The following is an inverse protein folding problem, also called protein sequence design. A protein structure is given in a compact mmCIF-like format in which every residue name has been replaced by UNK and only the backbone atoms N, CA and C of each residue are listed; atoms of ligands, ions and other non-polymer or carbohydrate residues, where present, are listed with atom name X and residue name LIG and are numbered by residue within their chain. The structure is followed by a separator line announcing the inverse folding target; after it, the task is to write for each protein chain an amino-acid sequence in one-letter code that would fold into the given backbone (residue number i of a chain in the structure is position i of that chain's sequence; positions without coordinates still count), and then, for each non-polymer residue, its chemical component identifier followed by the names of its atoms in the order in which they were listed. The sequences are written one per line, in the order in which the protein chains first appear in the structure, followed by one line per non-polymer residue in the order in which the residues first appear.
data_IF_980705546482
#
_entry.id   IF_980705546482
#
_cell.length_a   1.000
_cell.length_b   1.000
_cell.length_c   1.000
_cell.angle_alpha   90.00
_cell.angle_beta   90.00
_cell.angle_gamma   90.00
#
_symmetry.space_group_name_H-M   'P 1'
#
loop_
_entity.id
_entity.type
_entity.pdbx_description
1 polymer ?
#
# COMPACT_ATOMS: atom_id res chain seq x y z
N UNK A 1 6.83 4.41 22.75
CA UNK A 1 5.77 4.73 23.00
C UNK A 1 4.25 3.43 23.31
N UNK A 2 4.18 3.07 22.53
CA UNK A 2 2.79 2.08 23.12
C UNK A 2 3.59 0.75 23.41
N UNK A 3 4.74 0.35 24.01
CA UNK A 3 5.38 -0.31 24.55
C UNK A 3 5.16 0.46 26.44
N UNK A 4 5.67 1.21 26.08
CA UNK A 4 5.21 2.07 27.16
C UNK A 4 3.93 2.02 27.65
N UNK A 5 3.01 2.13 27.24
CA UNK A 5 1.91 2.41 27.96
C UNK A 5 1.53 1.15 28.45
N UNK A 6 1.03 0.03 27.42
CA UNK A 6 1.00 -1.22 27.87
C UNK A 6 1.68 -1.56 29.02
N UNK A 7 3.15 -1.18 29.96
CA UNK A 7 3.75 -1.20 31.18
C UNK A 7 3.19 -0.29 32.36
N UNK A 8 1.98 0.40 31.52
CA UNK A 8 1.55 1.21 33.14
C UNK A 8 0.58 0.63 33.67
N UNK A 9 0.55 0.67 35.17
CA UNK A 9 -0.86 0.89 35.81
C UNK A 9 -1.88 1.57 35.78
N UNK A 10 -1.31 2.65 35.50
CA UNK A 10 -2.83 4.21 35.06
C UNK A 10 -2.02 4.75 33.64
N UNK A 11 -2.94 4.94 33.41
CA UNK A 11 -3.02 6.33 32.18
C UNK A 11 -4.27 7.41 32.64
N UNK A 12 -3.24 8.31 31.63
CA UNK A 12 -3.83 9.59 31.48
C UNK A 12 -4.68 9.93 30.52
N UNK A 13 -5.74 10.40 30.40
CA UNK A 13 -6.68 10.93 28.78
C UNK A 13 -5.69 11.05 27.58
N UNK A 14 -4.94 11.12 27.67
CA UNK A 14 -4.28 11.43 26.29
C UNK A 14 -3.69 10.04 25.78
N UNK A 15 -2.82 9.31 26.56
CA UNK A 15 -2.39 8.02 26.62
C UNK A 15 -3.88 7.00 26.42
N UNK A 16 -4.70 7.16 27.05
CA UNK A 16 -5.93 6.72 26.20
C UNK A 16 -6.25 6.87 25.13
N UNK A 17 -6.37 7.77 24.30
CA UNK A 17 -6.84 7.77 23.02
C UNK A 17 -5.71 7.65 22.34
N UNK A 18 -4.57 7.49 22.69
CA UNK A 18 -3.58 6.69 21.90
C UNK A 18 -3.50 5.02 21.56
N UNK A 19 -4.18 4.73 23.06
CA UNK A 19 -4.44 3.60 23.04
C UNK A 19 -5.61 3.17 22.24
N UNK A 20 -6.60 3.89 22.24
CA UNK A 20 -7.87 3.73 21.11
C UNK A 20 -7.40 3.72 20.09
N UNK A 21 -6.30 4.69 19.22
CA UNK A 21 -5.92 5.24 18.56
C UNK A 21 -5.32 3.70 17.50
N UNK A 22 -4.22 3.10 18.49
CA UNK A 22 -3.64 2.01 18.09
C UNK A 22 -4.49 0.86 18.23
N UNK A 23 -5.29 0.73 19.04
CA UNK A 23 -6.29 -0.76 19.01
C UNK A 23 -6.94 -1.06 17.62
N UNK A 24 -7.45 0.76 17.13
CA UNK A 24 -8.45 0.34 16.03
C UNK A 24 -7.67 0.96 14.76
N UNK A 25 -6.45 0.80 14.45
CA UNK A 25 -5.80 1.64 13.29
C UNK A 25 -5.55 2.82 12.96
N UNK A 26 -6.12 3.41 14.23
CA UNK A 26 -6.28 4.86 13.35
C UNK A 26 -4.48 5.36 13.82
N UNK A 27 -3.29 5.20 13.45
CA UNK A 27 -2.31 5.18 13.41
C UNK A 27 -1.48 5.13 12.14
N UNK A 28 -0.86 6.87 11.75
CA UNK A 28 -0.13 6.57 10.92
C UNK A 28 1.20 8.07 10.44
N UNK A 29 1.94 7.82 9.88
CA UNK A 29 2.90 8.52 9.66
C UNK A 29 2.39 10.64 9.66
N UNK A 30 3.04 11.19 10.13
CA UNK A 30 2.88 12.42 10.00
C UNK A 30 1.27 12.76 11.13
N UNK A 31 1.20 12.24 11.89
CA UNK A 31 -0.03 12.41 12.18
C UNK A 31 -0.02 13.65 13.51
N UNK A 32 -0.88 14.14 13.62
CA UNK A 32 -0.86 15.40 14.89
C UNK A 32 -1.22 14.72 15.92
N UNK A 33 -0.61 14.70 17.16
CA UNK A 33 -0.93 14.50 18.64
C UNK A 33 -2.25 14.75 18.69
N UNK A 34 -3.18 15.86 18.45
CA UNK A 34 -4.37 15.96 18.88
C UNK A 34 -5.55 15.49 17.77
N UNK A 35 -5.12 14.48 16.95
CA UNK A 35 -5.91 13.92 15.51
C UNK A 35 -6.06 12.89 16.19
N UNK A 36 -7.01 12.76 17.56
CA UNK A 36 -7.34 11.23 17.48
C UNK A 36 -8.82 11.23 16.81
N UNK A 37 -8.91 9.54 17.03
CA UNK A 37 -10.23 8.61 16.40
C UNK A 37 -11.71 9.30 17.63
N UNK A 38 -10.96 9.04 18.46
CA UNK A 38 -11.91 9.81 19.85
C UNK A 38 -11.32 10.85 20.77
N UNK A 39 -12.26 11.97 20.99
CA UNK A 39 -11.74 13.46 21.67
C UNK A 39 -12.03 12.84 23.18
N UNK A 40 -11.34 13.44 24.29
CA UNK A 40 -11.37 13.86 25.55
C UNK A 40 -12.69 13.65 26.03
N UNK A 41 -13.58 14.53 25.31
CA UNK A 41 -15.09 14.50 26.00
C UNK A 41 -15.84 13.44 25.60
N UNK A 42 -16.00 12.91 24.26
CA UNK A 42 -16.23 11.23 23.47
C UNK A 42 -15.81 10.02 24.93
N UNK A 43 -14.52 10.50 25.33
CA UNK A 43 -13.82 9.49 26.10
C UNK A 43 -15.01 9.88 27.89
N UNK A 44 -14.78 10.91 28.27
CA UNK A 44 -15.66 11.24 29.41
C UNK A 44 -17.20 10.63 28.83
N UNK A 45 -17.63 10.89 28.09
CA UNK A 45 -19.19 10.06 27.91
C UNK A 45 -19.35 8.60 27.65
N UNK A 46 -18.26 7.98 27.40
CA UNK A 46 -18.06 6.90 27.19
C UNK A 46 -18.10 6.36 28.75
N UNK A 47 -17.21 6.85 29.64
CA UNK A 47 -16.94 6.59 30.96
C UNK A 47 -18.34 6.73 31.59
N UNK A 48 -18.99 7.57 31.74
CA UNK A 48 -20.14 7.61 31.85
C UNK A 48 -21.51 6.87 31.49
N UNK A 49 -21.63 6.38 30.47
CA UNK A 49 -22.60 5.81 29.91
C UNK A 49 -22.00 4.49 30.38
N UNK A 50 -20.28 3.52 30.58
CA UNK A 50 -20.55 2.70 31.64
C UNK A 50 -21.02 2.84 32.84
N UNK A 51 -20.82 3.61 33.89
CA UNK A 51 -21.44 3.42 35.01
C UNK A 51 -22.80 3.57 34.74
N UNK A 52 -23.48 4.07 34.05
CA UNK A 52 -25.14 4.23 33.92
C UNK A 52 -25.73 2.95 33.49
N UNK A 53 -24.75 2.28 32.60
CA UNK A 53 -24.99 0.99 32.59
C UNK A 53 -24.96 0.06 33.16
N UNK A 54 -23.94 -0.17 34.17
CA UNK A 54 -23.63 -1.33 35.10
C UNK A 54 -24.59 -1.06 36.33
N UNK A 55 -24.86 0.21 36.58
CA UNK A 55 -26.35 0.45 37.47
C UNK A 55 -27.68 -0.31 37.02
N UNK A 56 -27.71 0.40 35.90
CA UNK A 56 -29.33 -0.29 35.28
C UNK A 56 -28.57 -1.86 35.66
N UNK A 57 -27.69 -2.05 35.00
CA UNK A 57 -27.45 -4.00 35.35
C UNK A 57 -27.70 -4.68 36.93
N UNK A 58 -27.69 -3.51 37.97
CA UNK A 58 -27.53 -3.77 39.65
C UNK A 58 -26.33 -4.38 39.84
N UNK A 59 -25.37 -3.97 38.90
CA UNK A 59 -23.63 -4.21 39.67
C UNK A 59 -23.31 -2.79 40.31
N UNK A 60 -22.85 -3.39 41.62
CA UNK A 60 -21.90 -2.75 42.40
C UNK A 60 -20.78 -1.69 41.90
N UNK A 61 -20.92 -0.56 41.34
CA UNK A 61 -20.46 0.45 40.87
C UNK A 61 -19.15 0.87 41.92
N UNK A 62 -19.29 0.89 43.26
CA UNK A 62 -18.07 0.71 44.19
C UNK A 62 -16.60 0.08 43.73
N UNK A 63 -16.87 -1.12 43.27
CA UNK A 63 -15.38 -1.91 42.77
C UNK A 63 -15.32 -1.13 41.69
N UNK A 64 -15.20 0.01 41.39
CA UNK A 64 -14.06 0.78 40.18
C UNK A 64 -13.91 2.40 40.55
N UNK A 65 -14.66 2.45 42.07
CA UNK A 65 -13.82 4.10 42.67
C UNK A 65 -12.30 3.55 42.98
N UNK A 66 -11.69 2.67 42.81
CA UNK A 66 -10.41 2.32 42.96
C UNK A 66 -9.55 2.60 42.03
N UNK A 67 -9.71 2.23 41.00
CA UNK A 67 -9.95 2.20 39.36
C UNK A 67 -9.33 3.88 38.94
N UNK A 68 -9.64 4.61 39.82
CA UNK A 68 -9.54 6.29 39.10
C UNK A 68 -8.75 6.93 40.42
N UNK A 69 -7.70 7.58 39.91
CA UNK A 69 -6.67 8.48 40.75
C UNK A 69 -6.85 9.84 40.16
N UNK A 70 -6.41 11.26 41.16
CA UNK A 70 -6.14 11.92 40.89
C UNK A 70 -7.85 13.02 40.73
N UNK A 71 -7.51 14.17 40.68
CA UNK A 71 -8.60 14.88 40.66
C UNK A 71 -9.25 15.51 39.54
N UNK A 72 -10.41 15.76 39.03
CA UNK A 72 -10.90 15.91 37.39
C UNK A 72 -9.49 16.47 36.41
N UNK A 73 -8.74 17.19 36.43
CA UNK A 73 -7.47 17.77 35.56
C UNK A 73 -6.35 16.97 35.12
N UNK A 74 -6.29 16.06 36.35
CA UNK A 74 -4.49 15.04 35.93
C UNK A 74 -5.69 13.69 36.62
N UNK A 75 -7.13 13.26 36.08
CA UNK A 75 -7.37 12.05 36.34
C UNK A 75 -6.53 10.72 35.74
N UNK A 76 -6.09 9.76 36.07
CA UNK A 76 -5.39 9.03 35.64
C UNK A 76 -6.15 7.28 35.85
N UNK A 77 -6.66 6.41 35.21
CA UNK A 77 -7.49 5.51 34.70
C UNK A 77 -6.40 4.23 35.23
N UNK A 78 -6.89 2.85 35.55
CA UNK A 78 -6.09 1.43 35.68
C UNK A 78 -6.64 0.89 34.19
N UNK A 79 -5.41 0.49 33.97
CA UNK A 79 -5.35 0.30 32.59
C UNK A 79 -6.19 -1.08 32.28
N UNK A 80 -6.59 -1.63 33.23
CA UNK A 80 -7.34 -2.89 32.48
C UNK A 80 -9.12 -2.40 33.52
N UNK A 81 -9.08 -1.12 33.51
CA UNK A 81 -10.38 -0.68 33.50
C UNK A 81 -10.71 -0.18 32.42
N UNK A 82 -9.75 0.87 31.44
CA UNK A 82 -9.31 1.49 30.21
C UNK A 82 -9.48 0.28 28.97
N UNK A 83 -9.69 -0.82 29.12
CA UNK A 83 -9.16 -1.76 28.49
C UNK A 83 -10.69 -2.63 28.39
N UNK A 84 -12.13 -2.72 29.62
CA UNK A 84 -13.12 -2.58 29.84
C UNK A 84 -14.15 -1.92 28.86
N UNK A 85 -13.68 -0.25 29.29
CA UNK A 85 -14.58 0.29 28.70
C UNK A 85 -14.60 0.32 27.00
N UNK A 86 -13.47 0.07 26.74
CA UNK A 86 -13.10 0.56 25.14
C UNK A 86 -13.70 -1.48 24.31
N UNK A 87 -13.35 -1.68 25.47
CA UNK A 87 -14.10 -3.26 24.66
C UNK A 87 -15.70 -2.86 24.90
N UNK A 88 -16.63 -2.65 25.94
CA UNK A 88 -17.82 -2.10 26.13
C UNK A 88 -18.10 -0.90 24.91
N UNK A 89 -17.47 -0.26 24.42
CA UNK A 89 -17.69 0.63 23.29
C UNK A 89 -17.10 0.16 22.26
N UNK A 90 -16.79 -0.55 21.90
CA UNK A 90 -15.75 -1.09 20.73
C UNK A 90 -16.98 -1.27 19.22
N UNK A 91 -17.98 -1.28 19.14
CA UNK A 91 -18.70 -1.29 18.08
C UNK A 91 -18.83 0.10 17.88
N UNK A 92 -19.16 0.80 18.88
CA UNK A 92 -19.17 2.51 18.66
C UNK A 92 -18.09 2.92 17.89
N UNK A 93 -16.93 3.05 18.58
CA UNK A 93 -15.56 3.21 17.97
C UNK A 93 -15.28 2.58 16.93
N UNK A 94 -15.65 1.37 16.40
CA UNK A 94 -15.33 0.98 14.58
C UNK A 94 -16.51 1.82 14.04
N UNK A 95 -17.95 2.05 14.53
CA UNK A 95 -18.75 2.88 13.88
C UNK A 95 -17.93 3.98 13.28
N UNK A 96 -17.31 4.94 14.41
CA UNK A 96 -16.89 5.77 14.57
C UNK A 96 -15.67 5.98 12.92
N UNK A 97 -14.80 5.01 13.11
CA UNK A 97 -13.51 5.02 12.54
C UNK A 97 -14.11 4.55 10.90
N UNK A 98 -15.12 3.88 10.64
CA UNK A 98 -16.01 4.14 9.17
C UNK A 98 -16.82 5.20 9.20
N UNK A 99 -16.89 5.97 9.78
CA UNK A 99 -17.67 7.63 9.33
C UNK A 99 -17.08 7.92 8.11
N UNK A 100 -17.84 8.76 7.47
CA UNK A 100 -17.40 9.85 6.58
C UNK A 100 -16.84 11.03 6.84
N UNK A 101 -16.85 10.95 8.29
CA UNK A 101 -16.31 12.48 9.24
C UNK A 101 -14.72 12.14 9.09
N UNK A 102 -14.12 10.47 9.53
CA UNK A 102 -13.14 9.92 9.55
C UNK A 102 -11.85 9.27 8.53
N UNK A 103 -13.30 8.56 7.72
CA UNK A 103 -12.73 8.21 6.55
C UNK A 103 -13.24 8.07 5.41
N UNK A 104 -12.69 7.90 4.06
CA UNK A 104 -13.11 8.41 3.10
C UNK A 104 -13.56 7.37 2.07
N UNK A 105 -13.73 7.06 0.77
CA UNK A 105 -13.18 5.68 -0.05
C UNK A 105 -11.85 6.20 -0.54
N UNK A 106 -11.18 5.28 -0.53
CA UNK A 106 -10.13 5.61 -1.39
C UNK A 106 -9.52 5.79 -2.42
N UNK A 107 -9.82 6.94 -3.47
CA UNK A 107 -10.18 7.21 -4.44
C UNK A 107 -8.88 6.35 -5.87
N UNK A 108 -7.81 6.94 -5.54
CA UNK A 108 -6.70 5.98 -5.79
C UNK A 108 -6.86 5.04 -6.01
N UNK A 109 -6.69 3.89 -5.29
CA UNK A 109 -7.06 2.92 -5.36
C UNK A 109 -8.11 2.39 -6.36
N UNK A 110 -8.97 2.71 -5.92
CA UNK A 110 -10.27 3.07 -6.86
C UNK A 110 -9.13 2.54 -8.54
N UNK A 111 -9.38 3.92 -8.58
CA UNK A 111 -8.27 4.28 -10.04
C UNK A 111 -7.58 3.31 -10.61
N UNK A 112 -6.39 3.09 -9.74
CA UNK A 112 -5.51 2.33 -10.40
C UNK A 112 -6.03 0.98 -10.70
N UNK A 113 -7.53 0.27 -9.73
CA UNK A 113 -7.73 -0.80 -10.24
C UNK A 113 -8.54 -0.63 -11.50
N UNK A 114 -9.04 0.28 -12.02
CA UNK A 114 -9.92 0.83 -12.52
C UNK A 114 -9.00 0.56 -14.20
N UNK A 115 -7.62 1.06 -13.79
CA UNK A 115 -6.64 1.01 -14.95
C UNK A 115 -6.43 -0.21 -15.54
N UNK A 116 -5.61 -1.05 -14.09
CA UNK A 116 -5.42 -2.55 -14.30
C UNK A 116 -6.74 -3.42 -14.54
N UNK A 117 -7.60 -3.45 -14.30
CA UNK A 117 -8.58 -3.84 -15.10
C UNK A 117 -9.03 -3.62 -16.19
N UNK A 118 -9.13 -2.43 -16.73
CA UNK A 118 -9.17 -2.06 -18.04
C UNK A 118 -8.14 -2.46 -19.44
N UNK A 119 -7.44 -3.46 -18.88
CA UNK A 119 -6.20 -4.26 -19.31
C UNK A 119 -7.10 -5.90 -19.67
N UNK A 120 -7.84 -5.76 -18.56
CA UNK A 120 -9.09 -7.08 -18.77
C UNK A 120 -10.72 -6.87 -19.15
N UNK A 121 -11.28 -7.98 -19.77
CA UNK A 121 -12.52 -7.87 -20.24
C UNK A 121 -13.37 -8.16 -18.71
N UNK A 122 -12.77 -7.90 -17.91
CA UNK A 122 -13.42 -8.03 -16.16
C UNK A 122 -13.51 -6.82 -15.32
N UNK A 123 -14.86 -7.00 -14.68
CA UNK A 123 -15.79 -5.58 -13.96
C UNK A 123 -14.88 -5.26 -12.59
N UNK A 124 -14.57 -4.62 -12.17
CA UNK A 124 -13.47 -4.14 -10.72
C UNK A 124 -14.73 -4.62 -9.93
N UNK A 125 -14.38 -5.31 -8.61
CA UNK A 125 -14.68 -6.12 -7.83
C UNK A 125 -15.95 -4.42 -6.52
N UNK A 126 -17.08 -4.84 -5.75
CA UNK A 126 -17.77 -4.30 -5.08
C UNK A 126 -16.84 -3.78 -4.27
N UNK A 127 -15.64 -4.20 -3.05
CA UNK A 127 -14.80 -4.33 -2.48
C UNK A 127 -13.52 -3.00 -2.42
N UNK A 128 -13.48 -3.03 -3.94
CA UNK A 128 -12.34 -1.92 -4.65
C UNK A 128 -13.05 -0.59 -4.07
N UNK A 129 -14.21 -0.76 -4.18
CA UNK A 129 -15.23 0.94 -4.37
C UNK A 129 -15.06 0.69 -2.79
N UNK A 130 -15.56 -0.44 -1.32
CA UNK A 130 -15.67 -0.50 -0.71
C UNK A 130 -14.77 0.03 0.08
N UNK A 131 -13.32 -0.01 -0.25
CA UNK A 131 -11.97 0.60 0.72
C UNK A 131 -11.82 1.65 1.01
N UNK A 132 -11.62 1.88 1.88
CA UNK A 132 -11.56 3.62 3.12
C UNK A 132 -10.06 3.41 3.60
N UNK A 133 -9.59 4.88 3.27
CA UNK A 133 -8.09 5.40 3.97
C UNK A 133 -8.66 6.30 4.85
N UNK A 134 -7.97 6.74 5.84
CA UNK A 134 -8.21 7.97 6.46
C UNK A 134 -8.26 9.16 6.15
N UNK A 135 -8.98 9.94 6.23
CA UNK A 135 -9.00 11.40 5.45
C UNK A 135 -7.79 12.53 5.83
N UNK A 136 -7.15 12.25 7.15
CA UNK A 136 -5.75 12.94 7.33
C UNK A 136 -4.99 12.16 6.98
N UNK A 137 -4.82 11.09 7.09
CA UNK A 137 -3.58 10.43 6.43
C UNK A 137 -3.55 10.63 4.69
N UNK A 138 -4.38 10.52 4.25
CA UNK A 138 -4.92 10.68 2.74
C UNK A 138 -4.76 12.64 1.94
N UNK A 139 -5.10 13.25 3.19
CA UNK A 139 -4.58 14.76 2.79
C UNK A 139 -2.98 14.74 3.17
N UNK A 140 -2.58 14.21 4.14
CA UNK A 140 -1.05 14.05 4.30
C UNK A 140 -0.21 13.86 3.12
N UNK A 141 -0.59 12.33 2.60
CA UNK A 141 -0.16 11.86 1.63
C UNK A 141 -0.47 12.82 0.54
N UNK A 142 -1.23 13.94 0.14
CA UNK A 142 -1.26 14.52 -0.93
C UNK A 142 -0.61 15.99 -0.65
N UNK A 143 -0.53 16.28 0.57
CA UNK A 143 0.93 17.45 0.93
C UNK A 143 2.18 16.99 0.71
N UNK A 144 2.28 15.93 1.24
CA UNK A 144 3.99 15.00 1.46
C UNK A 144 3.98 14.60 0.07
N UNK A 145 3.66 14.96 -0.88
CA UNK A 145 4.15 14.02 -2.38
C UNK A 145 5.45 13.14 -2.30
N UNK A 146 5.62 12.09 -2.57
CA UNK A 146 6.52 11.89 -3.28
C UNK A 146 7.15 12.72 -3.90
N UNK A 147 8.36 12.63 -4.04
CA UNK A 147 8.93 13.89 -4.68
C UNK A 147 8.69 13.59 -6.69
N UNK A 148 8.34 14.83 -6.71
CA UNK A 148 7.30 15.21 -8.40
C UNK A 148 8.56 14.39 -8.85
N UNK A 149 8.14 13.33 -9.61
CA UNK A 149 8.96 12.64 -10.49
C UNK A 149 9.07 13.39 -11.78
N UNK A 150 10.12 13.78 -12.27
CA UNK A 150 10.36 14.61 -13.11
C UNK A 150 10.24 13.93 -14.73
N UNK A 151 9.71 14.64 -15.32
CA UNK A 151 9.57 14.07 -16.68
C UNK A 151 10.66 13.52 -17.41
N UNK A 152 12.18 13.84 -16.91
CA UNK A 152 13.42 12.56 -16.88
C UNK A 152 13.19 11.77 -16.23
N UNK A 153 12.77 11.69 -14.72
CA UNK A 153 12.66 10.68 -14.32
C UNK A 153 11.78 9.47 -14.50
N UNK A 154 10.69 10.11 -15.02
CA UNK A 154 10.05 8.98 -16.03
C UNK A 154 10.52 8.45 -17.15
N UNK A 155 11.06 9.26 -18.02
CA UNK A 155 12.14 8.49 -19.12
C UNK A 155 12.99 7.77 -18.43
N UNK A 156 13.69 7.82 -17.41
CA UNK A 156 14.79 7.07 -16.94
C UNK A 156 14.29 5.56 -16.57
N UNK A 157 13.03 5.61 -15.45
CA UNK A 157 12.45 5.13 -15.15
C UNK A 157 11.57 3.61 -15.68
N UNK A 158 11.00 4.88 -17.54
CA UNK A 158 11.00 4.01 -18.50
C UNK A 158 12.07 3.05 -18.80
N UNK A 159 12.71 3.72 -19.16
CA UNK A 159 14.20 2.80 -19.82
C UNK A 159 14.72 1.76 -19.28
N UNK A 160 15.00 2.06 -17.84
CA UNK A 160 15.41 0.86 -17.21
C UNK A 160 14.70 -0.33 -17.06
N UNK A 161 13.09 -0.19 -17.07
CA UNK A 161 11.99 -1.29 -17.05
C UNK A 161 11.71 -1.78 -18.78
N UNK A 162 12.11 -1.27 -19.67
CA UNK A 162 12.13 -1.78 -21.29
C UNK A 162 13.63 -2.34 -21.05
N UNK A 163 14.67 -1.89 -20.33
CA UNK A 163 16.04 -2.71 -20.52
C UNK A 163 16.23 -4.03 -19.90
N UNK A 164 15.55 -4.02 -18.30
CA UNK A 164 15.24 -4.99 -18.07
C UNK A 164 14.15 -6.26 -18.70
N UNK A 165 13.47 -5.71 -19.26
CA UNK A 165 12.64 -6.92 -20.18
C UNK A 165 13.28 -7.13 -21.01
N UNK A 166 14.25 -6.46 -22.07
CA UNK A 166 14.90 -6.72 -23.15
C UNK A 166 16.15 -7.70 -22.39
N UNK A 167 16.93 -7.16 -21.60
CA UNK A 167 18.17 -7.99 -20.75
C UNK A 167 17.11 -9.55 -20.12
N UNK A 168 16.05 -9.37 -19.66
CA UNK A 168 15.64 -10.78 -19.69
C UNK A 168 15.01 -11.80 -20.86
N UNK A 169 14.68 -11.20 -21.85
CA UNK A 169 14.06 -12.22 -23.21
C UNK A 169 15.31 -11.96 -24.21
N UNK A 170 16.15 -11.18 -23.93
CA UNK A 170 17.45 -11.45 -25.22
C UNK A 170 18.85 -11.71 -24.66
N UNK A 171 19.33 -12.80 -25.72
CA UNK A 171 20.69 -12.86 -25.43
C UNK A 171 21.42 -11.93 -25.98
N UNK A 172 22.00 -10.89 -24.83
CA UNK A 172 23.04 -9.91 -25.50
C UNK A 172 24.34 -10.47 -26.22
N UNK A 173 24.84 -11.53 -25.71
CA UNK A 173 25.85 -11.77 -26.10
C UNK A 173 26.00 -11.98 -27.38
N UNK A 174 24.84 -13.08 -28.08
CA UNK A 174 24.43 -13.24 -29.32
C UNK A 174 24.74 -12.10 -30.25
N UNK A 175 23.56 -10.76 -29.46
CA UNK A 175 24.32 -9.76 -30.55
C UNK A 175 24.81 -9.08 -30.75
N UNK A 176 25.92 -9.01 -29.40
CA UNK A 176 26.84 -8.52 -29.71
C UNK A 176 28.23 -9.56 -30.03
N UNK A 177 28.57 -10.44 -30.50
CA UNK A 177 28.80 -11.74 -31.43
C UNK A 177 28.88 -10.72 -32.93
N UNK A 178 27.96 -11.06 -33.13
CA UNK A 178 27.06 -10.78 -34.83
C UNK A 178 27.10 -9.38 -35.24
N UNK A 179 27.38 -8.43 -34.32
CA UNK A 179 27.77 -7.00 -34.53
C UNK A 179 29.10 -6.94 -34.73
N UNK A 180 30.09 -7.49 -33.74
CA UNK A 180 31.31 -7.50 -34.01
C UNK A 180 31.71 -8.18 -35.18
N UNK A 181 31.20 -9.42 -35.54
CA UNK A 181 31.30 -10.25 -37.37
C UNK A 181 30.77 -9.80 -38.18
N UNK A 182 29.44 -8.81 -38.22
CA UNK A 182 29.08 -8.38 -39.04
C UNK A 182 29.96 -6.92 -39.49
N UNK A 183 30.68 -6.19 -38.70
CA UNK A 183 31.59 -5.31 -38.80
C UNK A 183 32.63 -5.68 -39.84
N UNK A 184 33.46 -6.76 -39.51
CA UNK A 184 34.53 -7.20 -39.57
C UNK A 184 34.36 -8.22 -40.91
N UNK A 185 33.64 -9.00 -40.95
CA UNK A 185 33.61 -10.15 -41.82
C UNK A 185 32.27 -9.82 -42.80
N UNK A 186 31.38 -9.14 -42.39
CA UNK A 186 30.12 -8.73 -42.95
C UNK A 186 29.13 -10.10 -42.82
N UNK A 187 28.74 -10.91 -42.03
CA UNK A 187 28.61 -12.09 -41.65
C UNK A 187 27.85 -11.87 -39.99
N UNK A 188 26.78 -12.50 -40.30
CA UNK A 188 25.99 -12.89 -38.89
C UNK A 188 25.90 -14.33 -38.47
N UNK A 189 26.49 -14.94 -37.45
CA UNK A 189 26.81 -16.33 -37.04
C UNK A 189 25.70 -16.20 -36.10
N UNK A 190 24.71 -16.03 -35.43
CA UNK A 190 23.35 -16.57 -34.91
C UNK A 190 22.35 -15.84 -35.77
N UNK A 191 22.25 -14.81 -36.39
CA UNK A 191 20.44 -13.87 -36.50
C UNK A 191 20.27 -14.20 -37.99
N UNK A 192 20.64 -14.84 -38.96
CA UNK A 192 20.29 -15.08 -40.26
C UNK A 192 19.13 -15.96 -39.75
N UNK A 193 18.03 -15.78 -40.36
CA UNK A 193 17.47 -17.04 -40.88
C UNK A 193 17.33 -18.37 -41.44
N UNK A 194 16.84 -19.21 -41.23
CA UNK A 194 16.56 -20.54 -41.99
C UNK A 194 15.08 -20.63 -41.95
N UNK A 195 14.83 -21.11 -43.63
CA UNK A 195 15.75 -21.25 -44.57
C UNK A 195 16.14 -19.83 -44.61
N UNK A 196 17.79 -19.25 -45.19
CA UNK A 196 18.40 -18.11 -45.39
C UNK A 196 17.84 -17.45 -46.89
N UNK A 197 17.23 -15.88 -46.30
CA UNK A 197 16.64 -15.47 -47.50
C UNK A 197 16.77 -13.84 -47.66
N UNK A 198 17.70 -13.90 -49.06
CA UNK A 198 18.08 -12.84 -49.43
C UNK A 198 16.79 -11.60 -49.42
N UNK A 199 17.37 -10.39 -49.09
CA UNK A 199 16.40 -9.09 -49.61
C UNK A 199 17.09 -8.49 -50.39
N UNK A 200 16.25 -7.98 -51.55
CA UNK A 200 16.74 -7.28 -53.02
C UNK A 200 15.99 -5.93 -53.04
N UNK A 201 16.33 -4.81 -53.61
CA UNK A 201 16.19 -3.67 -54.34
C UNK A 201 16.32 -3.96 -55.41
N UNK A 202 16.07 -2.81 -56.00
CA UNK A 202 15.80 -2.60 -57.67
C UNK A 202 17.27 -2.40 -58.36
N UNK A 203 18.02 -2.18 -57.14
CA UNK A 203 20.03 -1.95 -57.61
C UNK A 203 20.57 -2.76 -57.18
N UNK A 204 19.74 -4.33 -56.19
CA UNK A 204 20.55 -5.80 -55.52
C UNK A 204 20.46 -5.78 -54.40
N UNK A 205 21.23 -6.79 -54.20
CA UNK A 205 21.05 -7.38 -52.61
C UNK A 205 21.38 -6.37 -51.17
N UNK A 206 20.18 -6.10 -50.40
CA UNK A 206 20.50 -5.11 -49.80
C UNK A 206 20.31 -5.78 -48.50
N UNK A 207 20.65 -7.19 -48.37
CA UNK A 207 20.89 -7.89 -46.83
C UNK A 207 20.45 -9.29 -46.90
N UNK A 208 20.07 -9.53 -45.91
CA UNK A 208 19.31 -10.94 -45.47
C UNK A 208 18.13 -10.45 -44.40
N UNK A 209 17.30 -11.82 -44.37
CA UNK A 209 16.40 -11.53 -43.37
C UNK A 209 16.84 -12.46 -42.44
N UNK A 210 16.82 -11.41 -40.90
CA UNK A 210 17.01 -11.80 -39.60
C UNK A 210 16.05 -12.76 -39.13
N UNK A 211 16.46 -13.44 -38.13
CA UNK A 211 15.09 -14.08 -37.53
C UNK A 211 16.07 -13.88 -36.26
N UNK A 212 14.81 -12.82 -35.85
CA UNK A 212 15.05 -12.43 -33.71
C UNK A 212 14.75 -13.63 -33.27
N UNK A 213 14.57 -14.73 -33.23
CA UNK A 213 14.11 -15.98 -32.74
C UNK A 213 15.18 -16.57 -32.08
N UNK A 214 16.50 -16.29 -32.78
CA UNK A 214 17.76 -17.13 -32.42
C UNK A 214 18.81 -15.84 -31.21
N UNK A 215 18.01 -14.99 -31.29
CA UNK A 215 18.51 -13.77 -30.53
C UNK A 215 17.70 -13.91 -28.97
N UNK A 216 16.90 -14.74 -28.69
CA UNK A 216 16.23 -15.17 -27.41
C UNK A 216 16.88 -16.04 -26.35
N UNK A 217 16.55 -15.60 -25.04
CA UNK A 217 17.40 -17.05 -24.58
C UNK A 217 16.95 -17.67 -24.83
N UNK A 218 18.20 -19.15 -24.65
CA UNK A 218 17.07 -20.63 -24.31
C UNK A 218 16.35 -20.86 -23.64
N UNK A 219 16.06 -19.91 -22.30
CA UNK A 219 15.27 -20.02 -21.29
C UNK A 219 14.18 -20.04 -21.52
N UNK A 220 13.59 -18.59 -22.50
CA UNK A 220 12.80 -18.30 -23.24
C UNK A 220 12.07 -19.27 -24.43
N UNK A 221 12.84 -19.58 -25.12
CA UNK A 221 13.04 -20.46 -26.39
C UNK A 221 12.11 -21.84 -25.82
N UNK A 222 12.82 -22.23 -24.58
CA UNK A 222 12.40 -23.67 -24.07
C UNK A 222 11.20 -23.25 -23.13
N UNK A 223 10.56 -22.16 -22.45
CA UNK A 223 9.44 -21.75 -21.55
C UNK A 223 7.98 -21.65 -22.99
N UNK A 224 8.75 -20.99 -24.09
CA UNK A 224 7.69 -21.13 -25.29
C UNK A 224 7.16 -22.03 -25.89
N UNK A 225 8.51 -23.48 -26.27
CA UNK A 225 7.69 -24.30 -26.87
C UNK A 225 7.47 -25.53 -25.79
N UNK A 226 7.08 -25.17 -24.55
CA UNK A 226 6.87 -26.11 -23.30
C UNK A 226 5.34 -25.83 -22.96
N UNK A 227 4.79 -24.33 -23.59
CA UNK A 227 3.55 -23.79 -23.89
C UNK A 227 2.47 -24.24 -24.53
#
# INVERSE_FOLDING_TARGET
MYEEILNKEYLTTNEILHLIDFKFNYTFEGKNEDDHLVTADTWRSYLKQFYDEKEDEGKDISVYYDKLRGGNKNRTYQIDFVEEIIEFRSDRIKKLLNSDRKTMIDKDWVSLNKVLMGWSDKEVPKSVYDKRVIITEYALRKENRFPTITEEEKVRVKEQFINALVDELFDKEKINEDVEEWITNGELIHGYAEPFEMIEDDEGPIGFRLDRKNYLKNSVINEIKNT
#
